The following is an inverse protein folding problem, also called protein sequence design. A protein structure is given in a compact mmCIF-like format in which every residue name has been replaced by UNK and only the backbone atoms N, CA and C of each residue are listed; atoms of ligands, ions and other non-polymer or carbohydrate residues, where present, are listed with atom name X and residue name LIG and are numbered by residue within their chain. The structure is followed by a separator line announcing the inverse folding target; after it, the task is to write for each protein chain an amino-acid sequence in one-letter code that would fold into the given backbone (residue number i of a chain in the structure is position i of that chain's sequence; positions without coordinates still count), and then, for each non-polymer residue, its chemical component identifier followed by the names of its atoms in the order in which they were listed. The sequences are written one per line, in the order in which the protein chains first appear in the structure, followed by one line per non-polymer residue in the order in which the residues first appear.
data_IF_827800447753
#
_entry.id   IF_827800447753
#
_cell.length_a   1.000
_cell.length_b   1.000
_cell.length_c   1.000
_cell.angle_alpha   90.00
_cell.angle_beta   90.00
_cell.angle_gamma   90.00
#
_symmetry.space_group_name_H-M   'P 1'
#
loop_
_entity.id
_entity.type
_entity.pdbx_description
1 polymer ?
#
# COMPACT_ATOMS: atom_id res chain seq x y z
N UNK A 1 -10.50 -31.73 8.30
CA UNK A 1 -11.10 -32.49 9.94
C UNK A 1 -10.65 -30.80 10.62
N UNK A 2 -11.75 -29.45 10.33
CA UNK A 2 -11.60 -28.25 11.34
C UNK A 2 -10.89 -28.09 11.90
N UNK A 3 -9.62 -27.41 11.84
CA UNK A 3 -8.98 -26.97 13.24
C UNK A 3 -9.18 -25.64 13.51
N UNK A 4 -10.52 -25.05 12.99
CA UNK A 4 -11.09 -23.48 12.82
C UNK A 4 -11.77 -23.72 13.56
N UNK A 5 -12.27 -24.81 14.50
CA UNK A 5 -13.13 -24.93 15.66
C UNK A 5 -12.40 -24.95 17.74
N UNK A 6 -11.16 -25.27 17.39
CA UNK A 6 -10.70 -25.40 18.47
C UNK A 6 -10.35 -23.68 19.19
N UNK A 7 -10.51 -22.26 18.60
CA UNK A 7 -9.64 -21.57 19.03
C UNK A 7 -10.45 -20.31 19.19
N UNK A 8 -11.94 -20.81 19.55
CA UNK A 8 -13.16 -19.68 20.40
C UNK A 8 -13.58 -19.93 21.42
N UNK A 9 -12.62 -20.43 22.49
CA UNK A 9 -12.81 -20.42 24.13
C UNK A 9 -13.38 -18.96 25.06
N UNK A 10 -14.28 -19.19 25.11
CA UNK A 10 -14.48 -17.82 25.94
C UNK A 10 -13.78 -17.81 27.33
N UNK A 11 -12.41 -17.35 27.18
CA UNK A 11 -12.05 -16.96 28.58
C UNK A 11 -12.01 -15.93 29.25
N UNK A 12 -12.93 -15.22 29.41
CA UNK A 12 -13.10 -13.99 29.75
C UNK A 12 -12.65 -13.58 31.50
N UNK A 13 -13.82 -14.95 31.34
CA UNK A 13 -13.80 -15.49 32.99
C UNK A 13 -12.65 -15.26 33.89
N UNK A 14 -12.02 -16.50 33.05
CA UNK A 14 -10.08 -16.85 33.73
C UNK A 14 -9.35 -15.99 33.48
N UNK A 15 -9.10 -14.68 32.21
CA UNK A 15 -8.65 -13.59 32.12
C UNK A 15 -9.12 -12.58 33.55
N UNK A 16 -10.38 -12.33 33.67
CA UNK A 16 -10.83 -11.17 34.80
C UNK A 16 -10.11 -12.19 36.02
N UNK A 17 -10.21 -13.12 36.55
CA UNK A 17 -9.67 -13.94 37.68
C UNK A 17 -8.58 -13.26 37.66
N UNK A 18 -7.72 -13.36 36.71
CA UNK A 18 -6.02 -13.29 36.40
C UNK A 18 -5.72 -11.80 36.49
N UNK A 19 -6.48 -11.09 35.69
CA UNK A 19 -6.54 -9.42 36.22
C UNK A 19 -7.06 -9.13 37.73
N UNK A 20 -7.48 -9.53 38.46
CA UNK A 20 -8.43 -9.03 40.07
C UNK A 20 -6.77 -9.20 40.47
N UNK A 21 -6.51 -10.76 40.38
CA UNK A 21 -5.49 -11.43 41.27
C UNK A 21 -3.92 -10.54 40.56
N UNK A 22 -3.81 -10.06 39.66
CA UNK A 22 -2.94 -9.31 39.51
C UNK A 22 -2.78 -7.99 40.17
N UNK A 23 -4.17 -7.43 40.21
CA UNK A 23 -3.97 -6.59 40.96
C UNK A 23 -3.89 -6.47 42.56
N UNK A 24 -3.92 -7.76 43.17
CA UNK A 24 -4.35 -7.91 44.72
C UNK A 24 -2.80 -8.29 44.32
N UNK A 25 -2.19 -9.72 44.09
CA UNK A 25 -0.41 -10.21 44.07
C UNK A 25 -0.54 -10.48 42.88
N UNK A 26 0.66 -9.67 42.47
CA UNK A 26 1.37 -10.01 40.54
C UNK A 26 1.74 -10.92 40.83
N UNK A 27 2.83 -11.43 41.73
CA UNK A 27 3.85 -12.80 41.80
C UNK A 27 2.68 -13.99 41.51
N UNK A 28 1.56 -13.68 42.52
CA UNK A 28 0.22 -14.97 42.01
C UNK A 28 -0.24 -14.96 40.41
N UNK A 29 -0.44 -14.40 39.97
CA UNK A 29 -0.78 -13.87 38.84
C UNK A 29 0.24 -14.30 37.59
N UNK A 30 1.45 -14.09 37.76
CA UNK A 30 2.23 -14.55 37.24
C UNK A 30 2.56 -16.09 36.97
N UNK A 31 2.38 -16.74 38.10
CA UNK A 31 2.73 -18.39 39.14
C UNK A 31 0.83 -18.94 38.01
N UNK A 32 -0.09 -18.18 37.67
CA UNK A 32 -1.05 -18.98 37.46
C UNK A 32 -1.03 -18.78 36.06
N UNK A 33 -0.57 -17.27 34.72
CA UNK A 33 -0.15 -17.46 33.49
C UNK A 33 0.87 -18.45 32.82
N UNK A 34 1.88 -19.00 34.05
CA UNK A 34 2.69 -20.10 34.16
C UNK A 34 1.86 -21.31 33.66
N UNK A 35 1.05 -21.38 34.53
CA UNK A 35 0.40 -22.80 35.00
C UNK A 35 -0.11 -22.58 33.81
N UNK A 36 -1.54 -21.72 33.09
CA UNK A 36 -1.98 -21.83 32.28
C UNK A 36 -0.88 -21.73 30.95
N UNK A 37 -0.01 -21.54 30.49
CA UNK A 37 1.10 -21.79 29.69
C UNK A 37 1.50 -23.42 29.28
N UNK A 38 1.47 -24.05 30.80
CA UNK A 38 1.81 -25.63 30.97
C UNK A 38 0.24 -26.40 30.19
N UNK A 39 -0.52 -25.80 30.74
CA UNK A 39 -1.95 -26.33 30.55
C UNK A 39 -2.33 -26.75 28.88
N UNK A 40 -2.65 -27.96 29.03
CA UNK A 40 -2.67 -28.58 27.04
C UNK A 40 -4.14 -27.57 26.22
N UNK A 41 -4.82 -27.12 27.05
CA UNK A 41 -6.16 -26.38 26.27
C UNK A 41 -5.86 -24.79 26.72
N UNK A 42 -5.06 -24.20 27.62
CA UNK A 42 -5.44 -22.93 28.12
C UNK A 42 -4.17 -21.63 27.51
N UNK A 43 -3.20 -22.82 26.68
CA UNK A 43 -1.85 -22.46 26.42
C UNK A 43 -2.31 -21.80 25.16
N UNK A 44 -3.14 -22.56 23.89
CA UNK A 44 -3.69 -21.33 23.08
C UNK A 44 -4.36 -20.00 23.39
N UNK A 45 -5.05 -19.85 24.50
CA UNK A 45 -5.56 -18.56 24.65
C UNK A 45 -4.46 -18.07 25.65
N UNK A 46 -3.01 -18.71 25.81
CA UNK A 46 -2.57 -17.81 26.87
C UNK A 46 -2.75 -16.16 26.62
N UNK A 47 -2.24 -15.55 25.23
CA UNK A 47 -2.16 -14.06 24.45
C UNK A 47 -3.57 -13.58 24.98
N UNK A 48 -4.65 -14.02 25.05
CA UNK A 48 -5.82 -13.54 25.63
C UNK A 48 -6.09 -13.20 27.38
N UNK A 49 -5.39 -14.56 28.17
CA UNK A 49 -4.89 -14.37 29.65
C UNK A 49 -4.20 -13.93 29.90
N UNK A 50 -3.12 -12.60 29.43
CA UNK A 50 -2.74 -11.74 29.35
C UNK A 50 -3.39 -10.63 30.51
N UNK A 51 -3.04 -9.77 31.51
CA UNK A 51 -3.69 -8.42 31.72
C UNK A 51 -3.31 -7.11 30.86
N UNK A 52 -4.35 -6.45 30.18
CA UNK A 52 -4.10 -6.11 29.29
C UNK A 52 -3.35 -4.57 29.62
N UNK A 53 -3.40 -4.27 30.97
CA UNK A 53 -3.09 -3.15 31.51
C UNK A 53 -1.44 -2.95 31.82
N UNK A 54 -0.71 -4.10 31.83
CA UNK A 54 0.15 -4.37 32.69
C UNK A 54 1.23 -5.49 31.85
N UNK A 55 1.75 -5.47 30.82
CA UNK A 55 1.75 -6.46 29.72
C UNK A 55 3.25 -6.07 29.95
N UNK A 56 4.68 -7.11 30.91
CA UNK A 56 5.82 -6.77 31.10
C UNK A 56 6.54 -7.79 29.75
N UNK A 57 8.05 -7.78 29.89
CA UNK A 57 9.05 -8.38 29.16
C UNK A 57 8.78 -9.65 29.14
N UNK A 58 8.58 -10.04 30.72
CA UNK A 58 8.26 -11.67 30.85
C UNK A 58 7.28 -12.07 30.83
N UNK A 59 5.89 -11.67 30.25
CA UNK A 59 4.87 -11.99 29.56
C UNK A 59 5.27 -12.19 27.55
N UNK A 60 6.52 -11.34 27.51
CA UNK A 60 6.03 -11.47 26.30
C UNK A 60 7.47 -12.21 26.39
N UNK A 61 8.49 -12.73 26.51
CA UNK A 61 8.88 -14.16 26.70
C UNK A 61 8.03 -15.55 26.49
N UNK A 62 7.05 -15.60 28.09
CA UNK A 62 6.40 -16.59 28.02
C UNK A 62 5.56 -16.81 26.64
N UNK A 63 4.90 -15.39 26.04
CA UNK A 63 4.12 -15.86 24.42
C UNK A 63 5.07 -16.23 23.75
N UNK A 64 6.27 -15.51 23.49
CA UNK A 64 6.86 -15.85 22.38
C UNK A 64 7.82 -17.19 22.64
N UNK A 65 7.69 -17.96 23.59
CA UNK A 65 7.97 -19.81 24.21
C UNK A 65 7.00 -20.01 23.56
N UNK A 66 5.53 -20.01 23.44
CA UNK A 66 4.62 -20.79 22.52
C UNK A 66 4.69 -20.91 20.66
N UNK A 67 5.65 -19.80 20.16
CA UNK A 67 5.54 -19.56 18.73
C UNK A 67 5.98 -21.17 18.33
N UNK A 68 7.18 -21.50 18.96
CA UNK A 68 7.96 -22.76 18.83
C UNK A 68 7.34 -23.97 18.56
N UNK A 69 5.69 -24.06 19.17
CA UNK A 69 4.57 -25.08 18.87
C UNK A 69 4.38 -24.60 17.67
N UNK A 70 3.68 -25.52 16.68
CA UNK A 70 2.98 -26.12 15.22
C UNK A 70 1.62 -25.39 15.77
N UNK A 71 0.89 -25.61 16.96
CA UNK A 71 -0.42 -25.67 16.64
C UNK A 71 -0.84 -24.02 17.24
N UNK A 72 0.09 -23.06 17.52
CA UNK A 72 -0.27 -21.67 18.17
C UNK A 72 -0.14 -21.70 16.40
N UNK A 73 -1.21 -19.87 15.83
CA UNK A 73 -1.45 -19.37 15.24
C UNK A 73 -0.42 -18.09 15.04
N UNK A 74 0.07 -17.48 14.34
CA UNK A 74 0.44 -16.08 14.48
C UNK A 74 -0.48 -14.93 15.06
N UNK A 75 -1.64 -15.41 14.21
CA UNK A 75 -2.97 -14.08 14.44
C UNK A 75 -3.78 -14.14 15.72
N UNK A 76 -3.37 -14.81 16.75
CA UNK A 76 -3.66 -15.31 18.03
C UNK A 76 -2.37 -13.96 18.75
N UNK A 77 -1.53 -13.67 18.50
CA UNK A 77 -0.58 -12.16 18.79
C UNK A 77 -1.40 -11.40 18.33
N UNK A 78 -2.32 -11.25 17.32
CA UNK A 78 -3.25 -10.04 17.34
C UNK A 78 -3.48 -9.38 18.34
N UNK A 79 -3.92 -9.85 19.70
CA UNK A 79 -4.80 -8.90 20.72
C UNK A 79 -2.92 -8.42 21.56
N UNK A 80 -2.26 -8.69 21.69
CA UNK A 80 -0.96 -8.08 21.86
C UNK A 80 -0.65 -6.83 21.39
N UNK A 81 -0.82 -6.65 19.98
CA UNK A 81 -0.58 -5.75 19.20
C UNK A 81 -1.89 -4.41 19.61
N UNK A 82 -2.95 -4.50 19.97
CA UNK A 82 -3.94 -3.55 20.06
C UNK A 82 -4.01 -2.98 21.53
N UNK A 83 -2.81 -3.47 22.18
CA UNK A 83 -3.14 -2.59 23.62
C UNK A 83 -1.63 -1.39 23.46
N UNK A 84 -1.85 -0.11 24.43
CA UNK A 84 -0.63 0.54 24.63
C UNK A 84 0.46 0.06 25.35
N UNK A 85 0.40 -1.27 26.03
CA UNK A 85 1.94 -1.88 26.36
C UNK A 85 2.65 -2.26 25.40
N UNK A 86 2.03 -2.48 23.62
CA UNK A 86 2.97 -3.01 22.66
C UNK A 86 3.86 -1.55 22.41
N UNK A 87 3.10 -0.73 22.25
CA UNK A 87 4.14 0.58 22.10
C UNK A 87 5.25 0.96 22.98
N UNK A 88 4.79 0.34 24.46
CA UNK A 88 5.94 0.43 25.35
C UNK A 88 7.06 -0.58 25.26
N UNK A 89 6.83 -1.72 24.68
CA UNK A 89 8.23 -2.39 24.60
C UNK A 89 9.26 -1.84 24.00
N UNK A 90 10.56 -2.09 24.29
CA UNK A 90 11.67 -1.69 23.82
C UNK A 90 11.80 -2.32 22.24
N UNK A 91 12.21 -1.65 21.01
CA UNK A 91 12.23 -1.76 19.40
C UNK A 91 12.64 -3.43 19.77
N UNK A 92 13.85 -3.65 19.95
CA UNK A 92 14.68 -4.89 19.97
C UNK A 92 13.69 -5.96 20.36
N UNK A 93 12.81 -5.76 21.22
CA UNK A 93 11.85 -6.92 21.57
C UNK A 93 10.54 -6.83 20.90
N UNK A 94 9.91 -5.98 20.37
CA UNK A 94 9.30 -5.85 19.21
C UNK A 94 9.88 -6.59 17.80
N UNK A 95 11.03 -6.14 17.73
CA UNK A 95 11.86 -6.83 16.62
C UNK A 95 12.06 -8.19 16.49
N UNK A 96 12.60 -9.05 17.69
CA UNK A 96 12.46 -10.45 17.80
C UNK A 96 11.60 -11.01 17.79
N UNK A 97 9.87 -10.15 18.59
CA UNK A 97 8.64 -10.95 18.07
C UNK A 97 8.48 -11.14 16.59
N UNK A 98 8.45 -9.96 15.92
CA UNK A 98 8.52 -9.96 14.41
C UNK A 98 8.97 -10.71 13.54
N UNK A 99 10.45 -11.13 14.01
CA UNK A 99 11.20 -12.02 13.45
C UNK A 99 10.85 -13.22 13.80
N UNK A 100 10.39 -13.69 14.55
CA UNK A 100 9.35 -15.06 14.89
C UNK A 100 8.41 -15.28 14.31
N UNK A 101 7.41 -14.25 14.14
CA UNK A 101 6.16 -13.98 13.66
C UNK A 101 6.60 -14.79 11.75
N UNK A 102 7.06 -13.63 11.65
CA UNK A 102 7.73 -13.92 9.56
C UNK A 102 7.71 -15.64 9.62
N UNK A 103 8.67 -16.09 10.44
CA UNK A 103 9.00 -17.61 10.48
C UNK A 103 7.59 -18.53 9.93
N UNK A 104 6.98 -18.09 10.77
CA UNK A 104 5.74 -18.76 10.67
C UNK A 104 4.47 -18.59 9.56
N UNK A 105 3.55 -19.30 9.24
CA UNK A 105 2.84 -19.21 7.81
C UNK A 105 1.58 -18.34 8.65
N UNK A 106 1.45 -17.09 7.68
CA UNK A 106 0.34 -15.77 7.75
C UNK A 106 0.99 -14.99 8.85
N UNK A 107 2.16 -15.03 9.59
CA UNK A 107 3.17 -13.97 10.55
C UNK A 107 2.91 -12.76 9.82
N UNK A 108 3.28 -12.81 8.67
CA UNK A 108 3.75 -11.18 7.64
C UNK A 108 2.47 -10.35 8.04
N UNK A 109 1.10 -11.00 8.20
CA UNK A 109 0.12 -10.40 8.51
C UNK A 109 -0.26 -9.54 9.81
N UNK A 110 0.13 -10.23 10.69
CA UNK A 110 0.59 -9.99 12.43
C UNK A 110 1.38 -9.05 12.64
N UNK A 111 2.54 -8.95 11.71
CA UNK A 111 3.99 -8.16 11.51
C UNK A 111 3.43 -6.55 11.24
N UNK A 112 2.44 -6.66 10.09
CA UNK A 112 2.43 -5.78 9.12
C UNK A 112 0.78 -4.77 10.61
N UNK A 113 -0.13 -5.87 10.61
CA UNK A 113 -0.99 -4.86 11.74
C UNK A 113 -0.37 -4.30 12.81
N UNK A 114 1.08 -5.23 13.64
CA UNK A 114 1.41 -4.65 14.33
C UNK A 114 2.21 -3.52 14.09
N UNK A 115 3.16 -3.28 13.23
CA UNK A 115 3.72 -2.09 13.01
C UNK A 115 2.93 -0.97 12.26
N UNK A 116 2.17 -0.82 11.85
CA UNK A 116 0.69 -0.06 11.57
C UNK A 116 0.45 0.25 12.89
N UNK A 117 -0.19 -0.63 13.90
CA UNK A 117 -0.63 0.24 15.45
C UNK A 117 0.58 0.50 15.70
N UNK A 118 1.63 0.49 16.14
CA UNK A 118 2.64 1.32 16.26
C UNK A 118 3.06 2.78 15.93
N UNK A 119 2.73 2.92 14.38
CA UNK A 119 3.06 3.82 13.79
C UNK A 119 1.37 5.00 14.13
N UNK A 120 0.54 4.26 14.52
CA UNK A 120 -0.63 5.02 15.04
C UNK A 120 -0.55 5.44 16.34
N UNK A 121 0.15 5.41 16.89
CA UNK A 121 -0.51 5.41 18.65
C UNK A 121 0.66 6.90 18.61
N UNK A 122 1.58 7.35 17.98
CA UNK A 122 2.25 8.59 17.77
C UNK A 122 1.79 9.59 17.17
N UNK A 123 0.56 9.79 16.42
CA UNK A 123 -0.17 10.68 16.10
C UNK A 123 0.11 11.63 15.05
N UNK A 124 1.50 11.89 14.60
CA UNK A 124 2.46 12.95 13.98
C UNK A 124 3.49 12.21 12.85
N UNK A 125 3.52 12.47 11.41
CA UNK A 125 4.34 12.55 10.34
C UNK A 125 5.39 11.99 11.09
N UNK A 126 5.84 12.58 11.96
CA UNK A 126 7.25 12.58 12.50
C UNK A 126 7.72 11.20 12.59
N UNK A 127 6.70 10.28 13.27
CA UNK A 127 7.24 8.80 13.99
C UNK A 127 7.63 8.17 12.58
N UNK A 128 8.73 7.36 13.33
CA UNK A 128 9.74 6.54 12.43
C UNK A 128 9.69 5.23 13.09
N UNK A 129 9.64 4.25 12.42
CA UNK A 129 10.26 3.00 12.63
C UNK A 129 11.62 3.15 12.55
N UNK A 130 12.36 2.22 13.43
CA UNK A 130 13.57 2.31 13.77
C UNK A 130 14.25 1.48 12.43
N UNK A 131 15.32 1.36 11.68
CA UNK A 131 15.89 1.07 10.96
C UNK A 131 15.52 -0.20 10.66
N UNK A 132 15.86 -1.32 11.85
CA UNK A 132 15.84 -2.37 11.73
C UNK A 132 14.13 -3.25 11.79
N UNK A 133 13.10 -2.36 12.27
CA UNK A 133 12.07 -2.51 12.02
C UNK A 133 11.26 -2.25 10.78
N UNK A 134 11.57 -1.10 10.24
CA UNK A 134 11.69 -0.47 8.45
C UNK A 134 12.24 -2.25 7.99
N UNK A 135 13.33 -2.45 8.09
CA UNK A 135 13.42 -4.01 7.58
C UNK A 135 12.36 -5.05 7.60
N UNK A 136 12.38 -5.04 8.59
CA UNK A 136 11.43 -6.36 9.02
C UNK A 136 9.79 -6.22 8.26
N UNK A 137 9.42 -5.17 8.67
CA UNK A 137 7.99 -4.05 7.55
C UNK A 137 8.16 -4.55 6.35
N UNK A 138 9.13 -4.10 5.88
CA UNK A 138 9.40 -4.38 3.76
C UNK A 138 9.45 -6.10 3.47
N UNK A 139 9.71 -6.86 5.01
CA UNK A 139 10.06 -8.13 4.23
C UNK A 139 8.78 -8.67 4.85
N UNK A 140 7.59 -8.37 5.74
CA UNK A 140 6.51 -8.88 5.75
C UNK A 140 5.56 -8.20 4.77
N UNK A 141 5.93 -7.27 4.14
CA UNK A 141 5.24 -6.93 2.84
C UNK A 141 5.46 -7.62 1.57
N UNK A 142 6.49 -7.98 1.11
CA UNK A 142 7.31 -8.62 0.62
C UNK A 142 6.50 -9.96 0.24
N UNK A 143 6.75 -10.50 1.77
CA UNK A 143 6.19 -11.94 2.00
C UNK A 143 4.42 -12.08 1.79
N UNK A 144 3.20 -11.07 2.11
CA UNK A 144 2.31 -10.66 2.00
C UNK A 144 2.09 -10.91 0.64
N UNK A 145 2.74 -9.79 -0.23
CA UNK A 145 2.16 -9.35 -1.79
C UNK A 145 2.56 -10.66 -2.65
N UNK A 146 3.92 -11.53 -2.36
CA UNK A 146 3.76 -12.76 -2.95
C UNK A 146 2.78 -14.10 -2.56
N UNK A 147 2.56 -13.89 -1.53
CA UNK A 147 1.77 -15.16 -1.03
C UNK A 147 -0.20 -14.76 -1.72
N UNK A 148 -0.51 -13.61 -1.64
CA UNK A 148 -2.15 -13.46 -1.93
C UNK A 148 -2.59 -11.87 -2.15
N UNK A 149 -2.27 -11.76 -3.66
CA UNK A 149 -2.61 -10.71 -4.34
C UNK A 149 -4.31 -10.32 -4.50
N UNK A 150 -4.94 -12.04 -4.70
CA UNK A 150 -6.36 -11.72 -4.43
C UNK A 150 -7.52 -11.38 -3.03
N UNK A 151 -6.61 -11.25 -2.11
CA UNK A 151 -7.43 -11.21 -0.58
C UNK A 151 -7.61 -9.56 -0.57
N UNK A 152 -8.94 -9.68 -0.53
CA UNK A 152 -9.90 -8.05 -0.81
C UNK A 152 -10.00 -7.93 0.40
N UNK A 153 -9.33 -8.16 2.25
CA UNK A 153 -9.07 -7.28 3.14
C UNK A 153 -8.65 -5.95 3.03
N UNK A 154 -9.75 -4.92 2.87
CA UNK A 154 -9.00 -3.83 3.22
C UNK A 154 -8.29 -3.03 4.22
N UNK A 155 -8.55 -4.01 5.53
CA UNK A 155 -7.39 -3.37 7.15
C UNK A 155 -5.92 -3.85 6.97
N UNK A 156 -5.76 -4.79 6.08
CA UNK A 156 -4.36 -5.55 5.62
C UNK A 156 -3.67 -4.67 4.68
N UNK A 157 -4.53 -4.05 4.03
CA UNK A 157 -4.11 -3.07 2.78
C UNK A 157 -3.41 -1.73 3.42
N UNK A 158 -4.57 -1.37 4.29
CA UNK A 158 -3.95 0.19 4.91
C UNK A 158 -3.12 -0.31 5.88
N UNK A 159 -2.81 -1.41 6.82
CA UNK A 159 -1.60 -1.90 7.61
C UNK A 159 -0.72 -1.32 6.33
N UNK A 160 -0.59 -1.79 5.51
CA UNK A 160 0.93 -2.43 4.27
C UNK A 160 0.98 -1.07 3.68
N UNK A 161 0.26 -0.09 3.23
CA UNK A 161 0.46 0.90 3.20
C UNK A 161 1.09 1.64 4.29
N UNK A 162 0.48 1.60 5.01
CA UNK A 162 1.15 2.61 6.05
C UNK A 162 2.92 2.01 6.97
N UNK A 163 2.85 1.16 6.57
CA UNK A 163 4.56 0.39 6.71
C UNK A 163 5.28 0.74 5.54
N UNK A 164 4.58 0.38 4.82
CA UNK A 164 5.48 0.68 3.35
C UNK A 164 5.82 2.48 3.19
N UNK A 165 5.07 3.22 3.65
CA UNK A 165 5.04 4.35 3.48
C UNK A 165 6.11 4.81 4.73
N UNK A 166 6.25 4.68 5.84
CA UNK A 166 7.07 4.91 6.97
C UNK A 166 8.34 4.29 6.62
N UNK A 167 8.56 3.34 5.71
CA UNK A 167 9.85 2.63 5.41
C UNK A 167 10.55 3.13 3.87
N UNK A 168 9.53 3.71 3.26
CA UNK A 168 10.37 4.21 1.74
C UNK A 168 10.84 5.31 2.35
N UNK A 169 9.98 6.61 2.91
CA UNK A 169 10.28 7.95 3.11
C UNK A 169 11.67 8.05 3.52
N UNK A 170 12.21 7.37 4.71
CA UNK A 170 13.17 7.40 5.02
C UNK A 170 14.51 6.73 4.63
N UNK A 171 15.89 7.32 4.72
CA UNK A 171 17.10 6.89 4.67
C UNK A 171 17.62 5.38 4.50
N UNK A 172 18.33 4.75 3.83
CA UNK A 172 18.36 3.28 4.59
C UNK A 172 17.36 2.19 4.07
N UNK A 173 17.76 1.30 4.42
CA UNK A 173 17.06 -0.38 3.51
C UNK A 173 16.97 -0.08 2.10
N UNK A 174 17.73 0.35 1.19
CA UNK A 174 17.99 0.55 -0.06
C UNK A 174 18.00 -0.76 -1.11
N UNK A 175 18.62 -1.62 -0.45
CA UNK A 175 18.42 -3.03 -0.95
C UNK A 175 17.08 -3.91 -0.74
N UNK A 176 16.62 -3.76 0.70
CA UNK A 176 15.08 -4.09 1.06
C UNK A 176 13.82 -3.22 0.16
N UNK A 177 14.64 -1.93 -0.05
CA UNK A 177 13.49 -1.37 -0.90
C UNK A 177 13.44 -1.49 -2.53
N UNK A 178 14.84 -1.89 -2.75
CA UNK A 178 14.61 -2.05 -4.37
C UNK A 178 14.13 -3.60 -4.49
N UNK A 179 14.12 -4.21 -3.31
CA UNK A 179 13.74 -6.17 -3.22
C UNK A 179 12.43 -6.02 -3.61
N UNK A 180 11.51 -4.82 -2.89
CA UNK A 180 10.30 -4.81 -2.47
C UNK A 180 9.55 -4.19 -4.11
N UNK A 181 10.37 -3.38 -4.62
CA UNK A 181 9.96 -2.77 -5.85
C UNK A 181 10.44 -3.91 -6.92
N UNK A 182 10.98 -5.21 -6.92
CA UNK A 182 11.35 -5.91 -8.07
C UNK A 182 10.46 -6.90 -7.96
N UNK A 183 10.05 -6.94 -6.45
CA UNK A 183 8.67 -7.78 -5.89
C UNK A 183 7.48 -7.56 -6.46
N UNK A 184 6.93 -5.76 -6.87
CA UNK A 184 5.32 -5.29 -7.83
C UNK A 184 5.77 -5.50 -9.13
N UNK A 185 7.29 -5.93 -9.68
CA UNK A 185 7.59 -5.92 -11.02
C UNK A 185 7.05 -7.25 -11.15
N UNK A 186 7.74 -7.86 -10.57
CA UNK A 186 7.49 -9.83 -10.43
C UNK A 186 6.19 -10.53 -10.65
N UNK A 187 5.17 -9.75 -9.46
CA UNK A 187 3.92 -10.26 -9.58
C UNK A 187 3.03 -8.78 -11.12
N UNK A 188 3.97 -7.92 -11.37
CA UNK A 188 2.99 -7.43 -12.56
C UNK A 188 2.96 -7.96 -13.75
N UNK A 189 4.45 -8.97 -14.27
CA UNK A 189 4.37 -9.63 -15.29
C UNK A 189 4.03 -11.14 -15.10
N UNK A 190 4.25 -11.40 -13.93
CA UNK A 190 3.23 -12.83 -13.66
C UNK A 190 2.13 -13.01 -13.97
N UNK A 191 1.56 -11.86 -13.47
CA UNK A 191 -0.40 -11.74 -12.86
C UNK A 191 -0.65 -10.81 -13.47
N UNK A 192 -1.42 -11.26 -14.51
CA UNK A 192 -1.62 -9.46 -15.93
C UNK A 192 -3.02 -9.89 -15.25
N UNK A 193 -3.36 -8.14 -14.42
CA UNK A 193 -4.40 -7.84 -13.93
C UNK A 193 -5.10 -7.83 -12.65
N UNK A 194 -4.41 -8.52 -11.58
CA UNK A 194 -4.88 -8.34 -10.43
C UNK A 194 -4.29 -7.53 -9.09
N UNK A 195 -3.81 -6.72 -9.41
CA UNK A 195 -2.64 -6.51 -8.33
C UNK A 195 -3.94 -4.71 -7.31
N UNK A 196 -5.25 -5.02 -8.19
CA UNK A 196 -6.18 -3.43 -7.18
C UNK A 196 -5.89 -3.63 -5.86
N UNK A 197 -5.50 -4.26 -5.51
CA UNK A 197 -5.84 -4.51 -3.45
C UNK A 197 -4.03 -4.06 -2.99
N UNK A 198 -3.70 -3.63 -3.97
CA UNK A 198 -2.57 -3.21 -3.38
C UNK A 198 -2.09 -1.75 -3.83
N UNK A 199 -3.30 -0.76 -4.82
CA UNK A 199 -3.18 0.24 -5.06
C UNK A 199 -2.40 1.27 -4.31
N UNK A 200 -2.89 1.62 -3.17
CA UNK A 200 -2.25 2.37 -2.91
C UNK A 200 -0.64 2.26 -1.93
N UNK A 201 -0.38 1.28 -1.31
CA UNK A 201 1.24 1.00 -1.35
C UNK A 201 1.84 0.87 -2.71
N UNK A 202 1.50 0.33 -3.74
CA UNK A 202 2.33 0.29 -5.46
C UNK A 202 2.47 2.10 -5.56
N UNK A 203 1.49 2.91 -5.12
CA UNK A 203 1.17 4.47 -5.37
C UNK A 203 2.08 4.57 -4.66
N UNK A 204 2.16 4.82 -3.16
CA UNK A 204 2.90 4.84 -2.61
C UNK A 204 4.85 4.58 -3.00
N UNK A 205 4.50 3.65 -3.20
CA UNK A 205 5.93 3.37 -4.26
C UNK A 205 6.94 3.99 -4.84
N UNK A 206 5.46 4.59 -6.02
CA UNK A 206 6.28 5.35 -6.93
C UNK A 206 6.03 6.63 -7.08
N UNK A 207 5.68 7.10 -5.56
CA UNK A 207 5.92 8.21 -5.45
C UNK A 207 7.29 9.06 -4.53
N UNK A 208 7.51 7.74 -4.03
CA UNK A 208 9.25 7.67 -2.70
C UNK A 208 10.22 6.83 -3.62
N UNK A 209 10.17 6.67 -4.85
CA UNK A 209 10.91 5.62 -5.75
C UNK A 209 10.81 6.05 -7.51
N UNK A 210 10.89 7.40 -7.56
CA UNK A 210 9.91 7.76 -9.02
C UNK A 210 10.57 7.34 -9.94
N UNK A 211 12.38 7.33 -9.86
CA UNK A 211 12.98 7.15 -11.10
C UNK A 211 13.39 5.55 -10.91
N UNK A 212 13.32 4.81 -10.10
CA UNK A 212 13.64 3.50 -10.26
C UNK A 212 12.10 2.71 -10.57
N UNK A 213 11.18 3.50 -10.42
CA UNK A 213 9.90 2.45 -11.07
C UNK A 213 9.55 3.07 -12.07
N UNK A 214 9.84 4.69 -12.33
CA UNK A 214 9.72 4.58 -14.43
C UNK A 214 10.73 3.83 -14.38
N UNK A 215 11.94 3.74 -14.56
CA UNK A 215 13.00 2.66 -15.32
C UNK A 215 12.57 1.38 -15.24
N UNK A 216 11.94 0.60 -14.26
CA UNK A 216 11.34 -0.66 -14.21
C UNK A 216 10.06 -0.83 -15.38
N UNK A 217 9.14 0.39 -15.56
CA UNK A 217 8.21 0.19 -16.12
C UNK A 217 8.60 0.24 -17.82
N UNK A 218 9.80 0.77 -18.20
CA UNK A 218 10.13 0.79 -19.31
C UNK A 218 11.33 0.07 -19.95
N UNK A 219 11.84 -1.14 -18.65
CA UNK A 219 13.16 -2.04 -18.85
C UNK A 219 12.21 -3.18 -19.07
N UNK A 220 13.05 -4.25 -20.17
CA UNK A 220 13.02 -5.72 -19.78
C UNK A 220 12.88 -5.76 -21.16
N UNK A 221 11.58 -6.71 -21.49
CA UNK A 221 11.23 -7.53 -23.07
C UNK A 221 9.84 -6.71 -23.39
N UNK A 222 9.77 -6.55 -24.48
CA UNK A 222 8.50 -5.38 -25.26
C UNK A 222 7.52 -6.51 -24.70
N UNK A 223 7.22 -7.55 -24.56
CA UNK A 223 5.89 -8.29 -23.76
C UNK A 223 5.92 -7.82 -22.17
N UNK A 224 7.00 -7.82 -21.44
CA UNK A 224 6.69 -7.07 -20.07
C UNK A 224 6.25 -5.30 -20.06
N UNK A 225 7.27 -4.65 -20.67
CA UNK A 225 6.98 -3.39 -20.92
C UNK A 225 5.43 -3.19 -21.32
N UNK A 226 5.10 -4.14 -22.01
CA UNK A 226 3.35 -3.97 -22.73
C UNK A 226 2.48 -4.42 -21.67
N UNK A 227 2.81 -5.30 -20.31
CA UNK A 227 1.87 -5.43 -19.32
C UNK A 227 2.07 -4.75 -18.38
N UNK A 228 2.95 -4.28 -18.11
CA UNK A 228 3.46 -3.06 -16.96
C UNK A 228 2.96 -1.51 -17.77
N UNK A 229 3.11 -1.23 -18.35
CA UNK A 229 2.24 -0.23 -19.27
C UNK A 229 0.99 -0.40 -18.74
N UNK A 230 0.34 -1.74 -19.39
CA UNK A 230 -1.31 -1.75 -19.09
C UNK A 230 -1.78 -1.36 -17.46
N UNK A 231 -0.44 -2.54 -16.87
CA UNK A 231 -0.77 -1.85 -15.22
C UNK A 231 -0.78 -0.30 -15.01
N UNK A 232 0.38 0.21 -15.55
CA UNK A 232 0.21 2.06 -15.27
C UNK A 232 -1.07 2.97 -15.85
N UNK A 233 -1.96 2.22 -16.87
CA UNK A 233 -2.55 3.08 -17.64
C UNK A 233 -4.04 3.60 -16.41
N UNK A 234 -4.44 4.56 -16.71
CA UNK A 234 -5.31 5.13 -15.75
C UNK A 234 -6.82 4.49 -16.31
N UNK A 235 -7.88 3.80 -15.11
CA UNK A 235 -9.19 4.11 -15.65
C UNK A 235 -9.68 4.35 -14.52
N UNK A 236 -11.31 4.90 -14.76
CA UNK A 236 -12.01 6.04 -14.06
C UNK A 236 -12.55 5.04 -12.32
N UNK A 237 -11.96 3.83 -12.59
CA UNK A 237 -12.13 3.00 -11.30
C UNK A 237 -10.48 2.77 -10.48
N UNK A 238 -9.71 3.21 -11.40
CA UNK A 238 -8.62 2.37 -11.05
C UNK A 238 -7.15 3.98 -10.81
N UNK A 239 -7.39 4.19 -9.73
CA UNK A 239 -5.61 5.35 -9.94
C UNK A 239 -4.26 4.39 -10.46
N UNK A 240 -3.59 5.06 -11.25
CA UNK A 240 -2.52 4.87 -11.55
C UNK A 240 -1.54 5.27 -10.80
N UNK A 241 -0.82 4.38 -10.75
CA UNK A 241 0.21 4.75 -9.63
C UNK A 241 1.35 5.79 -9.99
N UNK A 242 1.08 6.22 -11.51
CA UNK A 242 2.27 7.46 -12.31
C UNK A 242 1.45 8.92 -11.22
N UNK A 243 -0.05 8.90 -11.38
CA UNK A 243 -0.73 9.92 -10.58
C UNK A 243 -0.23 10.04 -9.32
N UNK A 244 0.31 9.26 -8.51
CA UNK A 244 1.58 9.85 -7.36
C UNK A 244 2.90 10.99 -7.35
N UNK A 245 3.04 10.35 -8.66
CA UNK A 245 4.66 11.17 -8.59
C UNK A 245 4.30 12.41 -9.12
N UNK A 246 5.00 13.26 -8.73
CA UNK A 246 5.33 14.63 -8.72
C UNK A 246 5.60 15.12 -10.49
N UNK A 247 5.09 15.75 -10.94
CA UNK A 247 4.72 16.39 -12.09
C UNK A 247 5.92 16.55 -13.05
N UNK A 248 6.82 17.62 -12.30
CA UNK A 248 8.38 18.28 -12.47
C UNK A 248 9.41 17.17 -12.65
N UNK A 249 9.18 15.52 -11.79
CA UNK A 249 9.84 14.64 -11.67
C UNK A 249 9.32 13.72 -13.18
N UNK A 250 8.44 13.59 -13.85
CA UNK A 250 7.94 12.61 -15.13
C UNK A 250 8.83 13.72 -15.97
N UNK A 251 8.49 15.06 -15.89
CA UNK A 251 8.91 15.93 -17.10
C UNK A 251 10.50 16.23 -17.04
N UNK A 252 11.15 15.88 -15.66
CA UNK A 252 12.56 15.58 -15.73
C UNK A 252 13.06 14.10 -16.36
N UNK A 253 12.51 13.48 -16.20
CA UNK A 253 12.97 11.56 -16.17
C UNK A 253 12.23 11.36 -17.92
N UNK A 254 11.35 11.80 -18.29
CA UNK A 254 11.01 11.93 -19.66
C UNK A 254 11.91 12.70 -20.65
N UNK A 255 12.16 13.57 -20.28
CA UNK A 255 13.44 14.59 -21.16
C UNK A 255 15.06 13.91 -20.89
N UNK A 256 15.16 13.08 -19.93
CA UNK A 256 16.52 12.07 -19.78
C UNK A 256 16.16 11.02 -20.71
N UNK A 257 14.69 10.26 -20.77
CA UNK A 257 14.47 9.10 -21.95
C UNK A 257 15.00 9.41 -23.50
N UNK A 258 16.04 8.69 -24.38
CA UNK A 258 15.82 8.70 -25.37
C UNK A 258 14.49 8.63 -26.39
N UNK A 259 13.63 7.97 -25.75
CA UNK A 259 12.70 7.18 -26.53
C UNK A 259 11.15 8.49 -26.67
N UNK A 260 10.98 9.11 -27.85
CA UNK A 260 9.96 10.02 -27.73
C UNK A 260 8.53 9.21 -27.37
N UNK A 261 8.52 8.06 -27.63
CA UNK A 261 7.21 7.43 -26.99
C UNK A 261 6.61 7.36 -25.43
N UNK A 262 7.83 7.28 -24.64
CA UNK A 262 7.80 7.32 -23.40
C UNK A 262 6.78 8.78 -23.04
N UNK A 263 6.99 10.15 -23.25
CA UNK A 263 5.83 10.93 -23.21
C UNK A 263 4.45 10.51 -23.34
N UNK A 264 4.04 9.08 -24.15
CA UNK A 264 2.51 9.20 -24.73
C UNK A 264 2.45 8.44 -23.52
N UNK A 265 3.54 6.86 -23.83
CA UNK A 265 3.25 6.35 -22.62
C UNK A 265 2.94 6.69 -20.94
N UNK A 266 3.83 7.47 -20.77
CA UNK A 266 3.50 8.28 -18.97
C UNK A 266 2.37 8.99 -18.90
N UNK A 267 1.78 9.61 -19.94
CA UNK A 267 0.31 10.28 -20.12
C UNK A 267 -0.41 9.63 -19.89
N UNK A 268 -0.79 8.43 -20.19
CA UNK A 268 -2.04 7.54 -20.00
C UNK A 268 -2.25 7.07 -18.28
N UNK A 269 -1.15 7.37 -17.86
CA UNK A 269 -1.24 7.17 -15.78
C UNK A 269 -0.95 8.40 -15.46
N UNK A 270 -1.17 9.41 -16.35
CA UNK A 270 -1.67 11.38 -15.22
C UNK A 270 -3.00 11.28 -15.08
N UNK A 271 -3.35 11.45 -13.83
CA UNK A 271 -4.73 12.51 -13.52
C UNK A 271 -4.73 13.60 -14.53
N UNK A 272 -6.24 13.20 -15.39
CA UNK A 272 -6.23 14.28 -16.54
C UNK A 272 -7.37 15.33 -15.78
N UNK A 273 -8.53 15.31 -15.22
CA UNK A 273 -9.56 15.55 -14.95
C UNK A 273 -9.22 16.65 -13.51
N UNK A 274 -9.88 17.69 -13.24
CA UNK A 274 -10.03 18.47 -12.24
C UNK A 274 -11.64 18.91 -12.17
N UNK A 275 -12.55 18.96 -10.83
CA UNK A 275 -13.63 19.51 -10.43
C UNK A 275 -13.13 20.59 -9.10
N UNK A 276 -13.38 21.88 -9.30
CA UNK A 276 -13.39 22.75 -8.58
C UNK A 276 -14.84 22.82 -7.57
N UNK A 277 -15.63 21.77 -7.23
CA UNK A 277 -16.82 21.53 -6.42
C UNK A 277 -17.55 20.50 -7.74
N UNK A 278 -19.14 20.76 -7.02
CA UNK A 278 -19.78 20.21 -7.63
C UNK A 278 -20.48 20.72 -9.11
N UNK A 279 -20.38 21.79 -9.01
CA UNK A 279 -20.98 22.78 -9.70
C UNK A 279 -20.16 23.47 -10.99
N UNK A 280 -19.05 23.23 -10.82
CA UNK A 280 -17.89 23.64 -11.68
C UNK A 280 -17.29 22.50 -12.81
N UNK A 281 -17.23 23.68 -14.29
CA UNK A 281 -16.65 22.41 -15.17
C UNK A 281 -15.70 21.77 -14.95
N UNK A 282 -15.68 20.88 -15.78
CA UNK A 282 -14.68 19.34 -15.47
C UNK A 282 -13.85 20.53 -16.55
N UNK A 283 -12.02 20.40 -16.05
CA UNK A 283 -11.09 21.19 -16.73
C UNK A 283 -9.72 20.24 -16.53
N UNK A 284 -8.44 20.10 -17.40
CA UNK A 284 -7.58 19.45 -17.37
C UNK A 284 -6.92 20.13 -16.24
N UNK A 285 -6.41 19.03 -15.44
CA UNK A 285 -5.49 19.22 -14.22
C UNK A 285 -4.50 20.34 -14.85
N UNK A 286 -3.62 21.07 -13.88
CA UNK A 286 -2.87 21.84 -14.03
C UNK A 286 -1.61 20.99 -14.42
N UNK A 287 -1.08 19.39 -13.87
CA UNK A 287 -0.41 18.81 -13.96
C UNK A 287 -0.58 18.14 -15.23
N UNK A 288 -1.98 18.03 -15.72
CA UNK A 288 -1.54 17.67 -17.22
C UNK A 288 -1.35 18.49 -18.41
N UNK A 289 -1.77 19.73 -17.84
CA UNK A 289 -1.39 20.79 -18.97
C UNK A 289 -0.10 20.99 -18.68
N UNK A 290 0.81 20.97 -17.66
CA UNK A 290 2.28 21.27 -17.63
C UNK A 290 3.05 20.11 -18.63
N UNK A 291 2.77 18.56 -18.33
CA UNK A 291 3.18 17.70 -18.68
C UNK A 291 3.13 17.99 -20.22
N UNK A 292 2.07 18.20 -20.83
CA UNK A 292 1.59 18.63 -22.04
C UNK A 292 2.50 19.78 -23.19
N UNK A 293 2.41 20.75 -22.09
CA UNK A 293 3.30 21.61 -22.23
C UNK A 293 4.79 21.54 -22.31
N UNK A 294 5.46 20.66 -21.46
CA UNK A 294 6.66 20.20 -21.72
C UNK A 294 7.18 19.53 -22.53
N UNK A 295 6.15 18.45 -22.84
CA UNK A 295 6.31 17.63 -24.14
C UNK A 295 6.91 18.17 -25.62
N UNK A 296 7.93 17.62 -26.30
CA UNK A 296 8.33 17.79 -27.14
C UNK A 296 7.06 17.63 -28.70
N UNK A 297 6.48 16.51 -28.72
CA UNK A 297 5.12 16.05 -28.93
C UNK A 297 3.87 15.70 -28.61
N UNK A 298 3.62 17.07 -28.08
CA UNK A 298 2.14 17.53 -27.64
C UNK A 298 1.31 16.72 -28.63
N UNK A 299 0.97 16.33 -29.72
CA UNK A 299 0.35 15.45 -30.57
C UNK A 299 -0.20 13.98 -30.04
N UNK A 300 1.05 13.26 -29.96
CA UNK A 300 1.11 12.16 -28.87
C UNK A 300 0.29 12.23 -27.55
N UNK A 301 0.52 13.03 -27.03
CA UNK A 301 -0.10 12.90 -25.47
C UNK A 301 -1.57 13.51 -25.62
N UNK A 302 -1.72 14.07 -26.47
CA UNK A 302 -2.80 14.71 -26.69
C UNK A 302 -4.20 13.74 -27.02
N UNK A 303 -3.15 12.89 -28.11
CA UNK A 303 -4.60 11.42 -28.49
C UNK A 303 -4.26 10.87 -27.39
N UNK A 304 -3.53 10.26 -26.77
CA UNK A 304 -3.65 9.61 -25.30
C UNK A 304 -4.83 10.42 -24.28
N UNK A 305 -4.87 11.64 -23.83
CA UNK A 305 -5.26 12.58 -23.69
C UNK A 305 -7.15 12.28 -23.65
N UNK A 306 -6.98 12.45 -25.27
CA UNK A 306 -8.52 12.12 -25.76
C UNK A 306 -8.90 10.67 -25.89
N UNK A 307 -7.95 9.41 -25.24
CA UNK A 307 -8.59 8.11 -25.17
C UNK A 307 -9.35 7.77 -23.79
N UNK A 308 -9.05 8.49 -22.90
CA UNK A 308 -9.41 9.19 -21.85
C UNK A 308 -10.91 9.83 -21.70
N UNK A 309 -11.39 10.42 -22.45
CA UNK A 309 -12.10 11.27 -22.59
C UNK A 309 -13.59 10.36 -22.30
N UNK A 310 -13.48 9.11 -22.92
CA UNK A 310 -14.56 8.45 -22.78
C UNK A 310 -14.41 7.69 -21.40
N UNK A 311 -15.45 7.65 -20.32
CA UNK A 311 -15.00 6.97 -19.22
C UNK A 311 -15.50 5.32 -19.50
N UNK A 312 -14.51 4.29 -18.50
CA UNK A 312 -14.59 3.33 -18.41
C UNK A 312 -15.81 2.59 -17.91
N UNK A 313 -16.21 3.33 -16.99
CA UNK A 313 -17.84 2.95 -16.57
C UNK A 313 -18.07 4.82 -15.87
N UNK A 314 -19.81 4.42 -15.82
CA UNK A 314 -20.43 5.88 -15.57
C UNK A 314 -21.83 5.87 -14.96
N UNK A 315 -22.68 6.45 -14.59
CA UNK A 315 -23.43 6.49 -14.16
C UNK A 315 -24.55 7.46 -15.37
N UNK A 316 -25.60 7.33 -15.61
CA UNK A 316 -26.80 8.08 -16.49
C UNK A 316 -26.31 8.09 -17.88
N UNK A 317 -26.07 9.22 -18.44
CA UNK A 317 -26.06 9.39 -19.91
C UNK A 317 -24.35 9.56 -19.96
N UNK A 318 -23.63 8.57 -20.91
CA UNK A 318 -22.32 8.76 -21.21
C UNK A 318 -21.79 10.41 -21.73
N UNK A 319 -22.74 10.54 -22.70
CA UNK A 319 -22.87 11.90 -22.82
C UNK A 319 -22.62 13.01 -22.04
N UNK A 320 -23.24 13.06 -20.99
CA UNK A 320 -22.95 14.19 -20.31
C UNK A 320 -21.90 13.75 -19.34
N UNK A 321 -20.94 12.84 -18.97
CA UNK A 321 -19.52 12.52 -18.53
C UNK A 321 -18.66 13.37 -19.39
N UNK A 322 -19.07 12.50 -20.78
CA UNK A 322 -17.95 13.12 -22.34
C UNK A 322 -17.68 14.32 -22.47
N UNK A 323 -18.85 14.63 -22.29
CA UNK A 323 -19.03 16.13 -22.77
C UNK A 323 -18.09 17.37 -22.72
N UNK A 324 -18.07 17.27 -20.84
CA UNK A 324 -17.33 18.14 -19.69
C UNK A 324 -15.96 18.23 -20.98
N UNK A 325 -15.82 16.54 -20.78
CA UNK A 325 -14.11 16.26 -21.15
C UNK A 325 -14.03 16.72 -22.16
N UNK A 326 -14.60 16.26 -23.33
CA UNK A 326 -14.04 16.76 -24.63
C UNK A 326 -13.98 18.54 -24.82
N UNK A 327 -15.20 19.56 -24.16
CA UNK A 327 -15.03 20.87 -24.25
C UNK A 327 -13.89 21.22 -23.05
N UNK A 328 -13.31 20.27 -22.42
CA UNK A 328 -12.01 20.69 -21.90
C UNK A 328 -10.41 20.52 -22.72
N UNK A 329 -10.86 19.61 -23.29
CA UNK A 329 -9.53 19.54 -24.80
C UNK A 329 -9.99 20.55 -25.65
N UNK A 330 -11.28 20.91 -26.13
CA UNK A 330 -11.57 21.98 -26.43
C UNK A 330 -11.13 23.45 -26.60
N UNK A 331 -10.79 23.90 -25.16
CA UNK A 331 -10.28 24.80 -24.51
C UNK A 331 -8.30 25.18 -25.10
N UNK A 332 -8.02 24.00 -25.20
CA UNK A 332 -7.02 24.09 -26.08
C UNK A 332 -6.39 24.44 -27.04
N UNK A 333 -7.72 24.33 -27.71
CA UNK A 333 -7.07 25.03 -29.24
C UNK A 333 -6.89 26.82 -29.66
N UNK A 334 -7.12 27.19 -28.62
CA UNK A 334 -6.41 28.74 -28.25
C UNK A 334 -5.35 28.73 -27.47
N UNK A 335 -4.91 27.75 -27.81
CA UNK A 335 -3.66 27.81 -26.51
C UNK A 335 -2.58 28.60 -27.01
N UNK A 336 -1.55 29.15 -26.57
CA UNK A 336 -0.83 29.86 -26.96
C UNK A 336 0.24 29.25 -27.93
N UNK A 337 0.97 28.10 -27.26
CA UNK A 337 1.46 27.29 -28.27
C UNK A 337 1.13 26.76 -29.47
N UNK A 338 1.51 27.04 -30.83
CA UNK A 338 1.10 27.22 -31.69
C UNK A 338 0.67 25.53 -32.38
N UNK A 339 1.70 24.79 -31.76
CA UNK A 339 1.67 23.13 -31.90
C UNK A 339 0.46 22.33 -31.36
N UNK A 340 0.52 22.98 -29.52
CA UNK A 340 -0.42 22.50 -28.92
C UNK A 340 -1.83 22.92 -29.62
N UNK A 341 -1.99 24.28 -29.86
CA UNK A 341 -3.52 24.84 -30.15
C UNK A 341 -3.58 23.78 -31.89
N UNK A 342 -2.41 23.86 -33.10
CA UNK A 342 -2.75 23.05 -33.81
C UNK A 342 -2.87 20.83 -33.80
N UNK A 343 -2.39 20.63 -32.51
CA UNK A 343 -2.69 19.46 -32.30
C UNK A 343 -4.18 19.30 -31.54
N UNK A 344 -4.43 19.83 -30.69
CA UNK A 344 -5.84 19.88 -29.79
C UNK A 344 -7.21 20.13 -31.00
N UNK A 345 -7.05 20.82 -32.21
CA UNK A 345 -7.64 21.29 -32.93
C UNK A 345 -7.94 20.01 -33.95
N UNK A 346 -7.19 18.91 -34.22
CA UNK A 346 -7.05 17.82 -34.53
C UNK A 346 -7.70 17.04 -34.26
N UNK A 347 -7.38 16.67 -32.73
CA UNK A 347 -8.13 16.21 -31.70
C UNK A 347 -9.33 16.57 -31.45
N UNK A 348 -9.86 17.58 -31.21
CA UNK A 348 -11.26 17.90 -30.94
C UNK A 348 -12.33 17.73 -32.30
N UNK A 349 -12.00 17.97 -33.31
CA UNK A 349 -12.28 17.66 -34.46
C UNK A 349 -12.76 16.28 -34.41
N UNK A 350 -12.01 15.51 -34.00
CA UNK A 350 -12.38 13.35 -33.82
C UNK A 350 -13.03 13.18 -32.83
N UNK A 351 -13.05 14.20 -31.47
CA UNK A 351 -14.34 13.32 -30.76
C UNK A 351 -15.52 14.38 -30.86
N UNK A 352 -15.43 15.08 -32.10
CA UNK A 352 -17.06 16.23 -32.27
C UNK A 352 -17.39 15.38 -33.67
N UNK A 353 -16.82 14.69 -34.53
CA UNK A 353 -17.68 13.75 -35.64
C UNK A 353 -18.32 12.50 -35.30
#
# INVERSE_FOLDING_TARGET
MDLQHKSQRDVSVIRGFIEETHSIDSALAQELLDQCAQHSELRFELVNLHPWQEFTEIDLDRCMSLLDDSDIQPHMYGAILWGEQFSNLPESRVLELAQRLLSKPNGDEVVLEALSMKLADKGDATDTLGLALRTIGISAAIQRFQRDHNDLGGYLDYAMERVIDATLRFDGNEAEKLEWLNTIFAVVDEHFGYIYSFEDAIGITAAWMPKEFLSRIFDGTEDQQQRRLHFINHDDSHQSPIAKIDVDILIEWCRTTKDPQVWASVASGINLWSKDGEQSPICLQDDALRFLEASPEPRAVLEIFAEHVAPSSWFGSRANVMQPRVEAIGQLVTHERADISKSARAVYEKLTD
#
